data_IF_031506799364
#
_entry.id   IF_031506799364
#
_cell.length_a   1.000
_cell.length_b   1.000
_cell.length_c   1.000
_cell.angle_alpha   90.00
_cell.angle_beta   90.00
_cell.angle_gamma   90.00
#
_symmetry.space_group_name_H-M   'P 1'
#
loop_
_entity.id
_entity.type
_entity.pdbx_description
1 polymer ?
#
# COMPACT_ATOMS: atom_id res chain seq x y z
N UNK A 1 -25.25 -1.58 3.76
CA UNK A 1 -25.40 -2.24 2.35
C UNK A 1 -24.17 -2.30 1.83
N UNK A 2 -23.97 -4.12 1.37
CA UNK A 2 -22.68 -4.08 1.02
C UNK A 2 -22.64 -4.05 -0.36
N UNK A 3 -21.66 -3.40 -0.83
CA UNK A 3 -21.61 -2.97 -2.43
C UNK A 3 -21.36 -4.56 -3.32
N UNK A 4 -22.03 -4.77 -4.48
CA UNK A 4 -22.09 -6.04 -5.06
C UNK A 4 -20.46 -5.75 -5.36
N UNK A 5 -20.00 -7.63 -5.17
CA UNK A 5 -18.59 -7.55 -6.36
C UNK A 5 -19.22 -7.31 -7.40
N UNK A 6 -18.93 -6.06 -8.22
CA UNK A 6 -19.38 -6.21 -9.73
C UNK A 6 -18.36 -6.15 -10.68
N UNK A 7 -17.05 -6.30 -10.40
CA UNK A 7 -16.17 -6.52 -11.08
C UNK A 7 -14.47 -7.75 -10.21
N UNK A 8 -14.58 -8.88 -10.74
CA UNK A 8 -13.04 -9.01 -10.13
C UNK A 8 -12.45 -8.39 -9.51
N UNK A 9 -12.04 -7.21 -10.33
CA UNK A 9 -10.82 -6.41 -9.71
C UNK A 9 -11.00 -5.37 -8.42
N UNK A 10 -12.48 -5.19 -8.28
CA UNK A 10 -13.37 -4.64 -6.84
C UNK A 10 -13.12 -5.91 -5.64
N UNK A 11 -12.65 -7.17 -6.10
CA UNK A 11 -12.64 -8.10 -4.80
C UNK A 11 -11.00 -7.96 -4.05
N UNK A 12 -10.49 -8.20 -5.31
CA UNK A 12 -8.61 -7.77 -4.93
C UNK A 12 -8.89 -6.84 -4.11
N UNK A 13 -9.47 -5.77 -4.01
CA UNK A 13 -8.91 -4.27 -3.23
C UNK A 13 -10.15 -4.39 -1.96
N UNK A 14 -10.99 -5.04 -1.96
CA UNK A 14 -11.68 -5.20 -0.84
C UNK A 14 -10.63 -6.03 0.31
N UNK A 15 -10.46 -7.06 -0.73
CA UNK A 15 -9.75 -8.31 -0.09
C UNK A 15 -7.95 -7.46 1.02
N UNK A 16 -7.16 -6.79 0.12
CA UNK A 16 -6.51 -5.97 0.30
C UNK A 16 -7.20 -4.90 1.82
N UNK A 17 -8.12 -4.64 1.51
CA UNK A 17 -8.66 -3.61 2.67
C UNK A 17 -8.35 -4.34 3.96
N UNK A 18 -9.48 -5.39 4.17
CA UNK A 18 -9.64 -6.21 5.28
C UNK A 18 -8.22 -7.28 5.43
N UNK A 19 -7.54 -7.61 4.49
CA UNK A 19 -6.31 -8.14 5.34
C UNK A 19 -6.08 -9.41 4.73
N UNK A 20 -6.92 -9.93 3.63
CA UNK A 20 -7.32 -11.23 3.38
C UNK A 20 -5.92 -11.96 2.89
N UNK A 21 -5.06 -11.76 3.12
CA UNK A 21 -4.03 -12.81 2.69
C UNK A 21 -4.02 -13.82 2.08
N UNK A 22 -4.73 -14.71 2.31
CA UNK A 22 -4.26 -15.85 1.50
C UNK A 22 -5.61 -15.97 0.60
N UNK A 23 -6.64 -15.36 0.43
CA UNK A 23 -7.14 -14.92 -0.75
C UNK A 23 -6.19 -14.15 -1.93
N UNK A 24 -5.16 -13.44 -1.40
CA UNK A 24 -4.75 -12.79 -2.05
C UNK A 24 -3.82 -13.47 -2.61
N UNK A 25 -2.61 -14.44 -1.81
CA UNK A 25 -2.09 -15.11 -2.49
C UNK A 25 -2.78 -16.16 -3.33
N UNK A 26 -3.42 -16.58 -3.62
CA UNK A 26 -3.93 -17.36 -4.05
C UNK A 26 -4.30 -16.88 -5.75
N UNK A 27 -4.82 -15.61 -5.74
CA UNK A 27 -5.54 -15.26 -7.11
C UNK A 27 -3.97 -14.72 -7.38
N UNK A 28 -3.13 -13.67 -6.73
CA UNK A 28 -2.18 -13.26 -7.58
C UNK A 28 -1.11 -14.56 -8.11
N UNK A 29 -1.16 -15.55 -7.35
CA UNK A 29 0.16 -16.66 -8.28
C UNK A 29 -1.10 -17.47 -9.68
N UNK A 30 -2.46 -17.51 -9.28
CA UNK A 30 -2.96 -17.54 -10.68
C UNK A 30 -2.80 -16.98 -11.63
N UNK A 31 -3.51 -15.62 -11.51
CA UNK A 31 -3.38 -14.25 -12.22
C UNK A 31 -2.45 -12.96 -12.11
N UNK A 32 -0.97 -13.05 -12.20
CA UNK A 32 -0.19 -12.26 -11.79
C UNK A 32 -0.56 -10.70 -11.93
N UNK A 33 -1.02 -10.73 -13.65
CA UNK A 33 -1.16 -9.24 -14.05
C UNK A 33 -2.20 -8.51 -13.07
N UNK A 34 -3.15 -8.77 -12.06
CA UNK A 34 -3.84 -7.90 -11.31
C UNK A 34 -3.21 -7.44 -10.62
N UNK A 35 -1.95 -7.42 -10.17
CA UNK A 35 -0.72 -6.67 -9.25
C UNK A 35 -0.48 -4.94 -10.06
N UNK A 36 -1.01 -5.09 -11.67
CA UNK A 36 -1.40 -3.67 -11.87
C UNK A 36 -2.10 -2.74 -11.75
N UNK A 37 -3.65 -3.86 -11.35
CA UNK A 37 -5.07 -3.08 -11.13
C UNK A 37 -4.65 -2.13 -10.67
N UNK A 38 -5.62 -1.04 -11.23
CA UNK A 38 -5.47 0.66 -9.97
C UNK A 38 -7.10 0.69 -9.39
N UNK A 39 -7.41 0.62 -7.94
CA UNK A 39 -8.65 1.12 -7.85
C UNK A 39 -9.20 2.28 -8.23
N UNK A 40 -10.15 3.33 -7.65
CA UNK A 40 -11.26 4.11 -8.46
C UNK A 40 -10.43 5.43 -7.63
N UNK A 41 -8.98 5.29 -6.81
CA UNK A 41 -8.18 6.53 -6.74
C UNK A 41 -6.90 6.68 -7.10
N UNK A 42 -6.83 5.24 -8.24
CA UNK A 42 -5.07 4.96 -9.19
C UNK A 42 -4.03 4.16 -7.77
N UNK A 43 -4.58 3.83 -6.76
CA UNK A 43 -3.99 3.02 -5.77
C UNK A 43 -3.96 1.50 -6.24
N UNK A 44 -2.60 1.24 -6.21
CA UNK A 44 -2.77 -0.41 -6.21
C UNK A 44 -3.06 -0.91 -5.43
N UNK A 45 -3.20 -3.05 -4.80
CA UNK A 45 -3.08 -3.56 -3.78
C UNK A 45 -2.14 -3.34 -3.08
N UNK A 46 -1.02 -2.79 -3.22
CA UNK A 46 0.29 -2.44 -2.27
C UNK A 46 -0.15 -1.07 -1.20
N UNK A 47 -0.53 -0.78 -2.27
CA UNK A 47 -0.98 1.23 -1.82
C UNK A 47 -2.19 1.02 -0.16
N UNK A 48 -3.15 0.42 -1.10
CA UNK A 48 -4.37 -0.21 0.33
C UNK A 48 -3.68 -1.01 1.10
N UNK A 49 -2.93 -2.08 1.11
CA UNK A 49 -2.10 -2.75 1.85
C UNK A 49 -0.93 -1.93 3.36
N UNK A 50 -0.92 -0.69 2.71
CA UNK A 50 0.54 -0.05 3.55
C UNK A 50 -0.63 0.89 4.46
N UNK A 51 -1.85 1.68 3.89
CA UNK A 51 -2.61 2.33 4.36
C UNK A 51 -3.66 1.84 5.38
N UNK A 52 -3.74 0.67 5.35
CA UNK A 52 -4.68 -0.24 6.11
C UNK A 52 -3.45 -1.20 7.19
N UNK A 53 -2.16 -1.26 7.15
CA UNK A 53 -1.23 -2.07 8.16
C UNK A 53 -1.01 -3.31 7.76
N UNK A 54 -1.44 -3.75 6.45
CA UNK A 54 -1.58 -5.15 6.26
C UNK A 54 0.30 -6.05 5.61
N UNK A 55 0.80 -6.19 6.86
CA UNK A 55 2.08 -6.21 6.17
C UNK A 55 2.64 -7.97 5.40
N UNK A 56 1.48 -8.71 6.01
CA UNK A 56 1.59 -10.03 5.04
C UNK A 56 1.49 -9.58 3.57
N UNK A 57 0.26 -8.76 3.19
CA UNK A 57 -0.08 -8.43 2.09
C UNK A 57 1.29 -7.64 1.18
N UNK A 58 1.50 -6.91 1.97
CA UNK A 58 2.64 -5.75 1.20
C UNK A 58 4.12 -6.85 0.79
N UNK A 59 4.40 -7.68 1.70
CA UNK A 59 5.47 -8.80 1.14
C UNK A 59 4.84 -9.68 0.07
N UNK A 60 3.79 -9.91 -0.65
CA UNK A 60 3.14 -10.45 -1.97
C UNK A 60 4.48 -9.59 -2.64
N UNK A 61 4.69 -8.35 -2.63
CA UNK A 61 5.47 -7.57 -3.73
C UNK A 61 6.60 -8.24 -3.99
N UNK A 62 7.10 -8.60 -3.29
CA UNK A 62 8.58 -9.73 -3.35
C UNK A 62 8.78 -10.86 -4.00
N UNK A 63 6.89 -11.74 -4.40
CA UNK A 63 6.81 -12.48 -4.86
C UNK A 63 6.62 -12.23 -6.53
N UNK A 64 6.25 -11.02 -6.66
CA UNK A 64 5.99 -10.61 -7.91
C UNK A 64 7.70 -10.48 -8.83
N UNK A 65 8.70 -10.26 -7.96
CA UNK A 65 9.63 -10.34 -8.80
C UNK A 65 10.11 -8.83 -9.16
N UNK A 66 11.30 -8.77 -10.21
CA UNK A 66 11.95 -7.59 -10.47
C UNK A 66 10.71 -6.44 -11.15
N UNK A 67 9.92 -6.41 -10.84
CA UNK A 67 8.51 -5.82 -11.58
C UNK A 67 8.20 -4.76 -9.91
N UNK A 68 8.93 -5.19 -8.92
CA UNK A 68 8.08 -4.51 -7.49
C UNK A 68 8.63 -3.01 -7.22
N UNK A 69 9.65 -2.82 -8.29
CA UNK A 69 10.90 -1.48 -8.44
C UNK A 69 9.76 -0.18 -9.04
N UNK A 70 9.02 -1.05 -10.12
CA UNK A 70 8.06 -0.50 -10.45
C UNK A 70 6.42 -0.04 -10.02
N UNK A 71 6.11 -1.00 -9.02
CA UNK A 71 4.67 -1.19 -8.44
C UNK A 71 5.17 0.28 -7.28
N UNK A 72 6.49 0.01 -6.78
CA UNK A 72 6.81 0.59 -5.52
C UNK A 72 6.85 2.42 -6.03
N UNK A 73 7.06 3.19 -7.10
CA UNK A 73 7.26 4.20 -7.80
C UNK A 73 5.59 4.87 -8.27
N UNK A 74 4.84 4.12 -8.18
CA UNK A 74 3.60 4.44 -8.61
C UNK A 74 3.06 5.66 -7.39
N UNK A 75 2.22 6.71 -8.74
CA UNK A 75 1.53 7.62 -7.08
C UNK A 75 0.22 7.58 -7.64
N UNK A 76 -0.80 7.35 -6.47
CA UNK A 76 -1.75 7.75 -6.84
C UNK A 76 -2.73 8.84 -7.23
N UNK A 77 -3.69 9.00 -7.38
CA UNK A 77 -4.36 9.99 -8.31
C UNK A 77 -4.20 11.04 -7.33
N UNK A 78 -3.55 11.49 -6.38
CA UNK A 78 -3.35 12.82 -5.35
C UNK A 78 -1.98 13.14 -4.92
N UNK A 79 -0.74 12.14 -6.07
CA UNK A 79 0.16 12.29 -5.94
C UNK A 79 1.02 11.61 -4.80
N UNK A 80 -0.02 10.76 -4.02
CA UNK A 80 1.03 10.12 -2.50
C UNK A 80 1.84 8.82 -3.25
N UNK A 81 3.05 8.47 -3.17
CA UNK A 81 3.85 7.71 -3.23
C UNK A 81 3.63 6.35 -1.97
N UNK A 82 3.79 5.53 -2.18
CA UNK A 82 3.67 4.42 -0.68
C UNK A 82 4.06 5.06 0.65
N UNK A 83 5.44 6.02 0.20
CA UNK A 83 5.67 6.84 1.84
C UNK A 83 5.27 7.52 2.52
N UNK A 84 4.31 8.35 1.47
CA UNK A 84 3.50 9.08 2.05
C UNK A 84 2.23 8.07 2.67
N UNK A 85 1.73 7.00 1.55
CA UNK A 85 0.37 6.32 2.48
C UNK A 85 0.73 5.90 3.77
N UNK A 86 2.40 5.55 3.88
CA UNK A 86 3.09 4.90 5.78
C UNK A 86 2.56 5.92 6.83
N UNK A 87 3.02 7.56 5.91
CA UNK A 87 2.76 8.24 6.59
C UNK A 87 1.33 8.57 7.36
N UNK A 88 0.55 8.49 6.40
CA UNK A 88 -1.34 8.53 6.71
C UNK A 88 -1.32 7.68 8.01
N UNK A 89 -3.03 8.50 8.65
CA UNK A 89 -3.12 7.76 9.82
C UNK A 89 -4.39 6.66 9.20
N UNK A 90 -3.77 5.50 10.00
CA UNK A 90 -4.49 4.32 9.72
C UNK A 90 -6.03 4.13 10.12
N UNK A 91 -6.73 2.83 9.33
CA UNK A 91 -8.21 3.30 9.31
C UNK A 91 -8.53 2.87 11.25
N UNK A 92 -9.52 3.32 12.06
CA UNK A 92 -10.13 2.90 13.47
C UNK A 92 -9.82 1.84 13.59
N UNK A 93 -10.05 0.32 12.87
CA UNK A 93 -10.17 -0.82 12.97
C UNK A 93 -8.30 -0.86 13.56
N UNK A 94 -7.16 -0.37 12.77
CA UNK A 94 -6.23 -0.62 13.23
C UNK A 94 -5.81 0.55 14.31
N UNK A 95 -6.40 2.09 14.47
CA UNK A 95 -5.91 2.59 15.83
C UNK A 95 -6.35 1.92 16.90
N UNK A 96 -7.28 1.62 16.97
CA UNK A 96 -7.99 1.00 18.68
C UNK A 96 -7.62 -0.17 18.63
N UNK A 97 -6.52 -0.54 17.86
CA UNK A 97 -5.61 -2.41 18.54
C UNK A 97 -5.10 -1.77 19.93
N UNK A 98 -4.28 -0.76 20.19
CA UNK A 98 -4.32 -0.25 21.48
C UNK A 98 -4.73 0.58 22.33
N UNK A 99 -4.46 1.12 23.54
CA UNK A 99 -5.29 1.67 24.19
C UNK A 99 -3.84 2.71 24.52
N UNK A 100 -3.92 4.41 23.97
CA UNK A 100 -2.89 5.23 24.61
C UNK A 100 -1.80 5.87 23.54
N UNK A 101 -1.53 6.84 23.30
CA UNK A 101 -1.51 8.00 22.34
C UNK A 101 0.18 6.99 22.32
N UNK A 102 0.65 6.99 23.26
CA UNK A 102 2.23 6.24 23.30
C UNK A 102 2.23 4.80 22.59
N UNK A 103 1.36 4.03 23.02
CA UNK A 103 1.33 2.58 22.31
C UNK A 103 0.96 2.65 21.27
N UNK A 104 0.27 3.66 20.81
CA UNK A 104 -0.01 3.60 19.26
C UNK A 104 1.32 4.30 18.73
N UNK A 105 1.88 5.35 18.94
CA UNK A 105 2.67 5.70 18.35
C UNK A 105 4.43 4.73 18.10
N UNK A 106 4.50 3.60 19.20
CA UNK A 106 5.27 2.59 19.04
C UNK A 106 4.95 1.32 18.40
N UNK A 107 3.46 1.58 18.44
CA UNK A 107 3.08 -0.08 17.41
C UNK A 107 3.55 0.95 16.05
N UNK A 108 3.18 1.97 15.36
CA UNK A 108 3.50 2.89 13.71
C UNK A 108 5.08 3.25 14.00
N UNK A 109 5.74 3.27 14.92
CA UNK A 109 7.06 2.82 14.66
C UNK A 109 7.43 1.37 14.39
N UNK A 110 7.12 0.60 15.16
CA UNK A 110 7.64 -0.93 14.35
C UNK A 110 6.94 -1.25 13.74
N UNK A 111 5.59 -0.79 12.67
CA UNK A 111 5.43 -1.25 11.58
C UNK A 111 6.51 -0.89 10.70
N UNK A 112 6.73 0.74 11.04
CA UNK A 112 7.68 1.72 10.09
C UNK A 112 8.97 0.90 9.78
N UNK A 113 9.98 0.81 10.97
CA UNK A 113 11.56 0.34 10.98
C UNK A 113 11.65 -1.09 10.36
N UNK A 114 10.03 -2.05 10.36
CA UNK A 114 10.56 -3.23 10.16
C UNK A 114 10.23 -3.62 8.54
N UNK A 115 9.05 -3.19 8.51
CA UNK A 115 8.80 -2.94 6.77
C UNK A 115 8.92 -1.77 5.71
N UNK A 116 8.89 -0.68 6.20
CA UNK A 116 9.75 0.34 5.50
C UNK A 116 10.76 0.56 5.28
N UNK A 117 11.75 1.21 6.55
CA UNK A 117 13.19 1.49 6.40
C UNK A 117 14.07 0.08 5.59
N UNK A 118 13.63 -0.81 5.96
CA UNK A 118 14.44 -2.19 4.88
C UNK A 118 14.01 -2.25 3.95
N UNK A 119 13.55 -1.45 2.88
CA UNK A 119 13.68 -1.19 1.47
C UNK A 119 14.06 0.09 1.03
N UNK A 120 15.10 1.01 1.20
CA UNK A 120 14.99 2.58 0.75
C UNK A 120 15.15 2.70 0.16
N UNK A 121 16.06 1.36 -0.88
CA UNK A 121 16.85 1.88 -2.24
C UNK A 121 15.55 2.18 -3.25
N UNK A 122 14.58 1.89 -3.42
CA UNK A 122 13.47 2.02 -3.99
C UNK A 122 12.70 3.42 -3.69
N UNK A 123 12.31 3.84 -2.33
CA UNK A 123 11.77 4.68 -2.23
C UNK A 123 12.49 6.64 -2.13
N UNK A 124 13.45 6.28 -2.15
CA UNK A 124 14.49 7.61 -1.89
C UNK A 124 14.83 8.44 -2.96
N UNK A 125 14.92 8.13 -4.54
CA UNK A 125 15.08 8.61 -5.51
C UNK A 125 14.48 9.66 -6.42
N UNK A 126 13.37 9.43 -5.96
CA UNK A 126 12.27 10.79 -6.56
C UNK A 126 11.55 12.02 -5.86
N UNK A 127 11.28 11.91 -4.55
CA UNK A 127 11.18 12.86 -3.91
C UNK A 127 11.37 14.38 -4.21
N UNK A 128 13.19 14.18 -4.26
CA UNK A 128 13.75 15.41 -4.27
C UNK A 128 13.29 16.16 -5.81
N UNK A 129 13.02 15.64 -7.05
CA UNK A 129 12.82 15.87 -8.25
C UNK A 129 11.77 16.63 -8.80
N UNK A 130 10.56 16.38 -8.24
CA UNK A 130 9.55 17.17 -8.69
C UNK A 130 8.84 18.72 -8.32
N UNK A 131 9.76 18.84 -6.73
CA UNK A 131 9.68 20.39 -6.72
C UNK A 131 9.95 21.87 -7.76
N UNK A 132 11.47 20.63 -8.28
CA UNK A 132 11.84 22.25 -9.67
C UNK A 132 11.18 22.11 -11.26
N UNK A 133 10.45 21.89 -11.32
CA UNK A 133 9.58 21.79 -12.48
C UNK A 133 8.32 22.68 -12.97
N UNK A 134 7.84 22.87 -11.70
CA UNK A 134 6.54 23.71 -11.52
C UNK A 134 6.58 25.16 -11.35
N UNK A 135 7.87 25.56 -11.86
CA UNK A 135 7.63 26.97 -11.67
C UNK A 135 7.68 27.34 -12.87
N UNK A 136 7.47 27.43 -13.66
CA UNK A 136 7.17 28.07 -15.15
C UNK A 136 5.73 27.58 -15.82
N UNK A 137 4.63 28.53 -15.04
CA UNK A 137 3.87 28.96 -16.05
C UNK A 137 2.79 30.29 -15.23
#
# INVERSE_FOLDING_TARGET
MTETITQPTQAIFIAAEVGNHDFLSVILSTYPDLIWELDTMGRSIIHISVLHRHASIFNLIHEVGPIKDFIVTFLDDEGNNLLHCAAKLPPPNRLNLVSGAALQMMLELSWFEVYIIPNPFHFFNYDDNKKVFDNNK
#
